data_IF_469498207729
#
_entry.id   IF_469498207729
#
_cell.length_a   1.000
_cell.length_b   1.000
_cell.length_c   1.000
_cell.angle_alpha   90.00
_cell.angle_beta   90.00
_cell.angle_gamma   90.00
#
_symmetry.space_group_name_H-M   'P 1'
#
loop_
_entity.id
_entity.type
_entity.pdbx_description
1 polymer ?
#
# COMPACT_ATOMS: atom_id res chain seq x y z
N UNK A 1 1.99 14.94 -5.82
CA UNK A 1 2.40 14.64 -4.98
C UNK A 1 1.46 14.53 -3.52
N UNK A 2 1.23 13.19 -3.07
CA UNK A 2 0.48 12.84 -1.74
C UNK A 2 1.35 12.10 -0.64
N UNK A 3 2.33 12.93 0.10
CA UNK A 3 2.52 12.42 0.84
C UNK A 3 2.22 12.30 2.31
N UNK A 4 2.35 11.39 3.15
CA UNK A 4 2.37 11.24 4.14
C UNK A 4 2.47 9.86 4.83
N UNK A 5 2.36 8.92 3.56
CA UNK A 5 2.80 7.27 4.13
C UNK A 5 4.02 7.22 4.31
N UNK A 6 4.73 7.72 2.78
CA UNK A 6 5.56 8.15 3.07
C UNK A 6 6.01 9.62 1.80
N UNK A 7 7.28 9.91 2.52
CA UNK A 7 7.41 11.11 1.65
C UNK A 7 7.32 11.68 0.21
N UNK A 8 7.71 10.89 -0.68
CA UNK A 8 7.77 10.07 -1.89
C UNK A 8 6.20 9.74 -2.27
N UNK A 9 5.19 9.44 -1.27
CA UNK A 9 4.18 9.04 -1.95
C UNK A 9 3.68 9.61 -3.02
N UNK A 10 2.95 9.26 -3.93
CA UNK A 10 2.14 9.95 -5.34
C UNK A 10 0.69 9.25 -5.21
N UNK A 11 0.17 9.75 -5.41
CA UNK A 11 -1.21 9.96 -5.84
C UNK A 11 -1.95 9.81 -7.62
N UNK A 12 -2.09 9.15 -8.61
CA UNK A 12 -2.34 9.48 -9.79
C UNK A 12 -4.22 9.54 -10.20
N UNK A 13 -4.39 10.79 -10.59
CA UNK A 13 -5.60 11.25 -10.80
C UNK A 13 -6.01 10.69 -12.11
N UNK A 14 -6.92 9.32 -12.77
CA UNK A 14 -7.33 9.03 -13.99
C UNK A 14 -8.08 10.29 -14.56
N UNK A 15 -8.20 10.98 -15.65
CA UNK A 15 -9.25 11.94 -16.50
C UNK A 15 -9.81 11.06 -17.74
N UNK A 16 -11.16 11.26 -17.92
CA UNK A 16 -11.37 10.60 -19.61
C UNK A 16 -10.85 11.71 -20.23
N UNK A 17 -11.68 11.51 -21.57
CA UNK A 17 -11.79 12.55 -22.76
C UNK A 17 -11.70 13.51 -22.53
N UNK A 18 -13.05 13.78 -21.72
CA UNK A 18 -13.31 15.21 -21.25
C UNK A 18 -12.96 15.99 -20.40
N UNK A 19 -11.37 15.62 -19.87
CA UNK A 19 -11.00 15.42 -18.90
C UNK A 19 -11.40 15.53 -17.09
N UNK A 20 -12.95 15.06 -17.13
CA UNK A 20 -13.51 14.60 -15.97
C UNK A 20 -12.76 14.18 -15.05
N UNK A 21 -12.77 14.08 -14.11
CA UNK A 21 -11.79 12.77 -13.07
C UNK A 21 -12.68 11.38 -12.57
N UNK A 22 -11.93 10.47 -13.35
CA UNK A 22 -12.59 9.18 -13.24
C UNK A 22 -12.39 8.31 -12.07
N UNK A 23 -11.43 8.10 -11.50
CA UNK A 23 -10.68 7.38 -10.85
C UNK A 23 -9.99 8.02 -9.95
N UNK A 24 -8.52 8.21 -8.58
CA UNK A 24 -7.49 8.01 -8.29
C UNK A 24 -6.96 6.82 -7.62
N UNK A 25 -5.66 6.48 -8.05
CA UNK A 25 -5.09 5.48 -7.73
C UNK A 25 -4.05 6.29 -6.83
N UNK A 26 -4.36 5.75 -4.98
CA UNK A 26 -4.56 6.32 -3.87
C UNK A 26 -2.89 5.98 -3.22
N UNK A 27 -2.42 4.92 -3.84
CA UNK A 27 -1.33 4.27 -3.34
C UNK A 27 -1.55 3.63 -1.86
N UNK A 28 -0.91 4.05 -0.81
CA UNK A 28 -1.08 4.21 0.69
C UNK A 28 -1.94 5.53 1.83
N UNK A 29 -1.92 6.20 0.44
CA UNK A 29 -2.33 7.21 0.62
C UNK A 29 -4.03 7.16 1.66
N UNK A 30 -4.96 6.55 1.10
CA UNK A 30 -5.75 6.49 1.88
C UNK A 30 -6.59 5.34 0.78
N UNK A 31 -7.06 4.41 1.39
CA UNK A 31 -7.36 3.21 1.79
C UNK A 31 -8.98 3.53 2.07
N UNK A 32 -9.74 2.49 1.71
CA UNK A 32 -11.11 2.38 2.34
C UNK A 32 -11.56 2.15 3.85
N UNK A 33 -11.97 3.44 3.97
CA UNK A 33 -12.28 3.41 5.77
C UNK A 33 -11.01 3.96 6.61
N UNK A 34 -9.84 3.93 5.47
CA UNK A 34 -8.38 4.27 6.67
C UNK A 34 -7.90 5.04 5.88
N UNK A 35 -6.30 5.65 5.94
CA UNK A 35 -5.13 5.95 5.29
C UNK A 35 -3.64 5.36 5.50
N UNK A 36 -2.89 5.95 5.19
CA UNK A 36 -1.56 5.26 5.48
C UNK A 36 -0.80 5.71 6.97
N UNK A 37 -0.27 4.45 7.27
CA UNK A 37 0.48 4.83 8.78
C UNK A 37 1.68 5.74 8.55
N UNK A 38 2.34 6.34 9.03
CA UNK A 38 3.15 7.24 8.76
C UNK A 38 4.47 6.87 9.55
N UNK A 39 4.57 5.58 9.78
CA UNK A 39 6.24 5.65 10.64
C UNK A 39 6.58 4.10 10.26
N UNK A 40 6.40 3.93 8.66
CA UNK A 40 7.42 2.41 8.60
C UNK A 40 8.44 2.91 7.82
N UNK A 41 8.82 4.30 7.84
CA UNK A 41 9.81 4.98 6.97
C UNK A 41 10.42 5.95 8.28
N UNK A 42 10.28 5.26 9.45
CA UNK A 42 11.45 6.68 10.57
C UNK A 42 12.13 7.01 10.43
N UNK A 43 13.66 6.26 10.38
CA UNK A 43 15.35 6.05 10.19
C UNK A 43 15.51 6.90 9.29
N UNK A 44 15.10 6.84 7.93
CA UNK A 44 15.25 8.25 7.34
C UNK A 44 15.14 9.91 7.56
N UNK A 45 14.45 9.78 8.82
CA UNK A 45 14.66 11.16 8.48
C UNK A 45 15.01 11.93 9.27
N UNK A 46 15.66 12.94 9.74
CA UNK A 46 16.19 13.71 10.87
C UNK A 46 15.48 15.01 11.85
N UNK A 47 15.84 14.46 13.08
CA UNK A 47 15.19 15.35 13.54
C UNK A 47 13.98 14.96 14.79
N UNK A 48 13.69 13.77 14.88
CA UNK A 48 13.08 12.86 16.13
C UNK A 48 11.80 13.09 16.05
N UNK A 49 10.91 13.93 15.15
CA UNK A 49 9.25 14.33 15.30
C UNK A 49 9.19 13.71 13.61
N UNK A 50 9.27 12.70 13.09
CA UNK A 50 9.21 11.97 11.56
C UNK A 50 7.64 11.36 11.79
N UNK A 51 7.22 10.50 12.40
CA UNK A 51 6.44 10.12 12.19
C UNK A 51 4.88 11.00 12.76
N UNK A 52 5.06 12.08 13.11
CA UNK A 52 3.87 13.24 13.38
C UNK A 52 4.33 14.05 12.29
N UNK A 53 5.34 14.74 11.61
CA UNK A 53 5.22 14.78 10.53
C UNK A 53 4.91 14.45 9.29
N UNK A 54 5.03 13.08 9.14
CA UNK A 54 4.40 12.68 7.88
C UNK A 54 2.78 12.31 8.03
N UNK A 55 2.76 12.31 9.33
CA UNK A 55 1.01 12.42 9.82
C UNK A 55 0.27 13.77 9.41
N UNK A 56 1.31 14.79 9.52
CA UNK A 56 0.97 16.69 9.43
C UNK A 56 0.80 16.46 8.13
N UNK A 57 1.90 15.53 7.01
CA UNK A 57 1.89 15.78 5.50
C UNK A 57 0.98 15.20 5.17
N UNK A 58 0.19 13.92 5.66
CA UNK A 58 -0.90 13.16 5.16
C UNK A 58 -2.37 13.84 5.32
N UNK A 59 -2.91 14.72 6.44
CA UNK A 59 -3.58 15.67 7.22
C UNK A 59 -3.62 16.67 6.00
N UNK A 60 -2.43 17.03 5.49
CA UNK A 60 -2.52 18.60 4.12
C UNK A 60 -2.94 17.10 2.83
N UNK A 61 -2.12 16.27 2.35
CA UNK A 61 -2.44 15.92 1.41
C UNK A 61 -4.20 15.47 1.24
N UNK A 62 -4.85 14.36 2.31
CA UNK A 62 -5.93 14.01 2.18
C UNK A 62 -6.57 15.32 1.78
N UNK A 63 -6.69 16.63 2.66
CA UNK A 63 -7.45 17.83 2.70
C UNK A 63 -7.85 18.48 1.28
N UNK A 64 -6.32 18.50 0.99
CA UNK A 64 -5.65 19.65 -0.50
C UNK A 64 -5.67 18.71 -1.43
N UNK A 65 -6.10 18.03 -2.02
CA UNK A 65 -5.82 16.62 -2.90
C UNK A 65 -7.27 15.87 -2.94
N UNK A 66 -7.04 15.09 -1.72
CA UNK A 66 -8.25 14.18 -2.08
C UNK A 66 -9.57 14.54 -1.80
N UNK A 67 -9.89 14.95 -1.19
CA UNK A 67 -11.49 15.35 -0.57
C UNK A 67 -11.87 16.65 -1.58
N UNK A 68 -10.92 17.68 -2.11
CA UNK A 68 -11.00 18.24 -3.37
C UNK A 68 -11.86 17.27 -4.73
N UNK A 69 -11.71 16.36 -4.86
CA UNK A 69 -12.06 15.66 -6.13
C UNK A 69 -13.80 15.44 -6.02
N UNK A 70 -14.22 15.56 -6.91
CA UNK A 70 -15.19 15.19 -6.71
C UNK A 70 -16.01 13.75 -6.70
N UNK A 71 -17.07 13.95 -5.68
CA UNK A 71 -17.54 13.08 -5.00
C UNK A 71 -17.74 11.58 -5.35
N UNK A 72 -17.88 11.56 -7.13
CA UNK A 72 -18.13 10.55 -7.88
C UNK A 72 -17.14 9.96 -8.76
N UNK A 73 -15.64 10.47 -7.97
CA UNK A 73 -14.43 9.99 -8.13
C UNK A 73 -14.58 8.09 -7.58
N UNK A 74 -13.55 7.54 -8.42
CA UNK A 74 -13.70 5.91 -7.63
C UNK A 74 -12.10 6.49 -6.99
N UNK A 75 -11.89 5.29 -6.12
CA UNK A 75 -10.76 5.26 -5.37
C UNK A 75 -10.08 3.98 -5.43
N UNK A 76 -8.64 3.91 -5.26
CA UNK A 76 -8.35 2.55 -5.27
C UNK A 76 -7.10 2.90 -5.21
N UNK A 77 -7.06 2.18 -3.77
CA UNK A 77 -5.73 1.81 -2.49
C UNK A 77 -4.79 0.95 -3.41
N UNK A 78 -3.34 1.11 -2.33
CA UNK A 78 -2.38 -0.23 -3.12
C UNK A 78 -2.65 -1.32 -2.50
N UNK A 79 -3.51 -1.04 -1.40
CA UNK A 79 -3.82 -2.24 -0.52
C UNK A 79 -5.34 -2.21 0.26
N UNK A 80 -5.49 -3.73 0.51
CA UNK A 80 -6.88 -3.96 0.96
C UNK A 80 -7.04 -4.72 2.29
N UNK A 81 -7.84 -4.90 2.68
CA UNK A 81 -8.31 -5.85 3.92
C UNK A 81 -6.95 -6.79 4.21
N UNK A 82 -6.63 -6.65 5.56
CA UNK A 82 -5.51 -7.37 5.93
C UNK A 82 -4.21 -7.11 5.97
N UNK A 83 -4.63 -5.41 5.39
CA UNK A 83 -3.05 -5.08 5.19
C UNK A 83 -2.04 -4.43 6.53
N UNK A 84 -1.21 -4.54 6.81
CA UNK A 84 -0.19 -3.82 7.57
C UNK A 84 0.08 -2.36 7.47
N UNK A 85 -0.61 -1.97 6.59
CA UNK A 85 -0.06 -0.40 6.13
C UNK A 85 -1.10 0.24 6.37
N UNK A 86 -1.92 -0.11 7.15
CA UNK A 86 -3.19 0.74 7.54
C UNK A 86 -3.94 0.03 9.34
N UNK A 87 -4.54 0.53 9.76
CA UNK A 87 -5.17 0.21 11.05
C UNK A 87 -6.39 -0.63 10.49
N UNK A 88 -7.43 -0.23 9.86
CA UNK A 88 -8.59 -0.92 9.70
C UNK A 88 -9.09 -1.36 8.76
N UNK A 89 -8.60 -2.32 7.65
CA UNK A 89 -8.97 -1.97 6.52
C UNK A 89 -10.47 -2.40 5.93
N UNK A 90 -11.54 -2.10 5.22
CA UNK A 90 -12.72 -2.67 4.99
C UNK A 90 -12.54 -3.94 3.99
N UNK A 91 -13.85 -4.69 4.78
CA UNK A 91 -13.63 -5.92 3.68
C UNK A 91 -13.64 -5.44 1.73
N UNK A 92 -14.12 -4.18 1.34
CA UNK A 92 -14.10 -3.47 0.36
C UNK A 92 -12.71 -3.29 -0.26
N UNK A 93 -12.58 -3.71 -1.57
CA UNK A 93 -11.13 -3.37 -2.44
C UNK A 93 -11.28 -2.19 -3.39
N UNK A 94 -12.26 -1.22 -3.19
CA UNK A 94 -12.60 0.43 -3.92
C UNK A 94 -13.60 0.83 -2.90
N UNK A 95 -13.42 2.01 -3.48
CA UNK A 95 -14.55 3.04 -2.95
C UNK A 95 -14.86 4.26 -3.85
N UNK A 96 -15.27 5.36 -3.34
CA UNK A 96 -15.78 6.57 -3.66
C UNK A 96 -15.35 7.73 -2.62
N UNK A 97 -14.67 8.91 -3.86
CA UNK A 97 -14.76 10.02 -2.29
C UNK A 97 -15.66 10.27 -1.95
N UNK A 98 -16.90 10.13 -2.26
CA UNK A 98 -18.27 10.42 -1.45
C UNK A 98 -18.21 9.72 0.06
N UNK A 99 -18.03 8.59 -0.54
CA UNK A 99 -18.19 7.45 0.60
C UNK A 99 -17.08 7.75 1.84
N UNK A 100 -16.38 7.72 0.82
CA UNK A 100 -15.00 8.31 1.91
C UNK A 100 -14.99 9.03 3.00
N UNK A 101 -15.47 10.46 2.16
CA UNK A 101 -15.57 11.42 2.89
C UNK A 101 -17.05 11.28 4.15
N UNK A 102 -18.06 11.07 3.90
CA UNK A 102 -18.90 10.11 4.63
C UNK A 102 -18.58 9.08 6.10
N UNK A 103 -17.92 8.24 5.57
CA UNK A 103 -17.69 6.90 6.56
C UNK A 103 -15.99 6.76 7.12
N UNK A 104 -15.07 7.31 6.26
CA UNK A 104 -13.64 7.55 6.53
C UNK A 104 -13.33 8.21 8.00
N UNK A 105 -12.74 7.81 9.05
CA UNK A 105 -12.32 8.53 10.08
C UNK A 105 -11.59 9.48 9.77
N UNK A 106 -10.79 9.29 9.16
CA UNK A 106 -9.54 10.01 8.98
C UNK A 106 -9.69 11.26 7.94
N UNK A 107 -10.92 11.26 7.51
CA UNK A 107 -11.29 12.46 6.75
C UNK A 107 -12.09 13.07 7.33
N UNK A 108 -12.82 12.96 8.62
CA UNK A 108 -13.68 14.02 9.25
C UNK A 108 -13.19 15.12 10.39
N UNK A 109 -13.95 15.93 9.79
CA UNK A 109 -13.58 17.18 10.69
C UNK A 109 -13.11 17.12 11.58
N UNK A 110 -11.53 17.70 12.01
CA UNK A 110 -10.79 17.49 13.25
C UNK A 110 -9.67 18.77 12.90
N UNK A 111 -8.94 18.84 13.48
CA UNK A 111 -7.66 19.59 14.00
C UNK A 111 -6.38 18.71 13.53
N UNK A 112 -5.37 19.38 12.51
CA UNK A 112 -4.83 18.47 12.75
C UNK A 112 -3.92 17.72 13.91
N UNK A 113 -3.98 18.73 14.85
CA UNK A 113 -3.16 17.76 16.39
C UNK A 113 -3.95 16.65 16.53
N UNK A 114 -5.26 16.79 16.47
CA UNK A 114 -6.51 15.62 16.72
C UNK A 114 -6.11 15.08 15.48
N UNK A 115 -5.78 14.65 14.56
CA UNK A 115 -5.33 13.81 13.71
C UNK A 115 -4.26 13.21 13.71
N UNK A 116 -3.61 13.59 13.79
CA UNK A 116 -1.73 13.39 14.16
C UNK A 116 -2.20 11.98 15.43
N UNK A 117 -2.94 12.49 16.60
CA UNK A 117 -2.80 12.06 17.34
C UNK A 117 -3.96 10.79 17.70
N UNK A 118 -4.44 10.49 16.37
CA UNK A 118 -5.43 9.83 16.58
C UNK A 118 -5.00 8.66 15.34
N UNK A 119 -4.49 9.44 14.57
CA UNK A 119 -3.24 8.49 13.60
C UNK A 119 -2.38 7.71 14.32
N UNK A 120 -1.63 7.98 15.13
CA UNK A 120 -0.51 8.24 15.66
C UNK A 120 -0.69 6.80 17.22
N UNK A 121 -2.18 6.55 17.72
CA UNK A 121 -2.47 5.76 18.59
C UNK A 121 -2.96 4.23 18.12
N UNK A 122 -2.61 2.89 18.80
CA UNK A 122 -2.27 2.01 18.63
C UNK A 122 -2.00 1.05 17.14
N UNK A 123 -1.12 1.82 16.53
CA UNK A 123 -0.42 1.10 15.34
C UNK A 123 -0.14 -0.14 15.45
N UNK A 124 -0.36 -1.25 14.45
CA UNK A 124 0.23 -1.97 14.61
C UNK A 124 1.63 -2.73 14.47
N UNK A 125 1.84 -3.87 15.16
CA UNK A 125 3.88 -3.75 15.35
C UNK A 125 4.44 -3.67 13.52
N UNK A 126 5.52 -3.24 13.59
CA UNK A 126 6.25 -2.93 12.29
C UNK A 126 6.90 -4.61 11.80
N UNK A 127 6.69 -5.39 10.94
CA UNK A 127 7.06 -6.56 10.36
C UNK A 127 9.16 -6.40 10.31
N UNK A 128 10.15 -7.02 11.07
CA UNK A 128 11.59 -6.82 10.98
C UNK A 128 11.77 -7.15 9.20
N UNK A 129 11.21 -7.31 8.18
CA UNK A 129 11.44 -7.31 6.87
C UNK A 129 11.41 -6.27 6.05
N UNK A 130 10.28 -5.35 6.92
CA UNK A 130 9.84 -3.78 6.16
C UNK A 130 11.13 -3.14 5.70
N UNK A 131 11.96 -3.19 6.69
CA UNK A 131 13.12 -1.94 6.32
C UNK A 131 14.01 -2.43 5.33
N UNK A 132 14.09 -4.18 4.98
CA UNK A 132 15.11 -4.87 3.96
C UNK A 132 14.02 -4.33 2.64
N UNK A 133 12.66 -4.19 2.71
CA UNK A 133 12.13 -4.50 1.39
C UNK A 133 11.69 -3.04 1.15
N UNK A 134 12.10 -1.51 1.73
CA UNK A 134 11.99 -0.55 1.63
C UNK A 134 13.68 -0.05 1.02
N UNK A 135 14.70 -0.97 1.44
CA UNK A 135 16.31 -0.61 1.08
C UNK A 135 15.81 -1.44 -0.54
N UNK A 136 15.51 -2.88 -0.86
CA UNK A 136 15.70 -3.38 -1.83
C UNK A 136 14.95 -2.15 -3.01
N UNK A 137 13.67 -1.91 -2.75
CA UNK A 137 12.94 -1.26 -3.81
C UNK A 137 13.52 0.15 -3.91
N UNK A 138 14.22 0.81 -3.22
CA UNK A 138 15.03 1.66 -3.83
C UNK A 138 16.20 2.02 -4.52
N UNK A 139 16.74 0.44 -4.05
CA UNK A 139 18.39 0.16 -4.74
C UNK A 139 17.66 -0.64 -5.88
N UNK A 140 16.69 -1.23 -6.52
CA UNK A 140 16.17 -1.65 -7.38
C UNK A 140 16.16 -3.21 -6.96
N UNK A 141 15.15 -4.04 -7.47
CA UNK A 141 14.91 -5.59 -7.13
C UNK A 141 15.97 -5.97 -8.18
N UNK A 142 16.58 -7.06 -8.39
CA UNK A 142 17.00 -7.87 -9.85
C UNK A 142 15.54 -8.74 -10.28
N UNK A 143 15.81 -8.29 -11.82
CA UNK A 143 14.41 -9.18 -12.35
C UNK A 143 14.04 -9.99 -12.14
N UNK A 144 12.61 -10.10 -12.39
CA UNK A 144 11.97 -11.80 -11.81
C UNK A 144 12.60 -12.90 -12.10
N UNK A 145 13.14 -12.92 -13.66
CA UNK A 145 14.13 -14.52 -14.06
C UNK A 145 15.31 -14.43 -13.31
N UNK A 146 16.10 -13.16 -13.39
CA UNK A 146 17.64 -13.44 -12.17
C UNK A 146 17.25 -13.93 -10.90
N UNK A 147 16.09 -13.59 -10.37
CA UNK A 147 15.46 -13.95 -8.75
C UNK A 147 15.11 -15.36 -8.48
N UNK A 148 14.71 -15.90 -9.97
CA UNK A 148 14.30 -17.26 -9.88
C UNK A 148 15.12 -17.77 -10.16
N UNK A 149 16.50 -17.55 -10.99
CA UNK A 149 17.82 -18.11 -11.22
C UNK A 149 18.79 -18.21 -10.06
N UNK A 150 18.59 -17.42 -9.31
CA UNK A 150 19.40 -17.01 -8.38
C UNK A 150 18.88 -17.82 -7.13
N UNK A 151 18.06 -17.98 -6.73
CA UNK A 151 17.25 -19.30 -6.04
C UNK A 151 17.88 -20.77 -6.16
N UNK A 152 17.54 -21.00 -6.88
CA UNK A 152 18.24 -22.15 -7.48
C UNK A 152 17.06 -23.01 -7.62
N UNK A 153 17.41 -24.52 -8.11
CA UNK A 153 16.31 -25.11 -7.71
C UNK A 153 16.07 -25.94 -6.68
N UNK A 154 15.39 -25.23 -6.29
CA UNK A 154 14.08 -25.62 -5.02
C UNK A 154 14.20 -27.06 -4.89
N UNK A 155 14.54 -27.90 -4.29
CA UNK A 155 14.62 -29.18 -3.65
C UNK A 155 13.87 -28.73 -2.82
N UNK A 156 12.70 -28.56 -2.20
CA UNK A 156 12.48 -28.60 -1.08
C UNK A 156 12.58 -30.15 -0.78
N UNK A 157 13.45 -30.57 0.10
CA UNK A 157 13.98 -31.32 0.54
C UNK A 157 13.46 -31.55 1.61
N UNK A 158 12.27 -33.22 1.87
CA UNK A 158 12.21 -33.23 2.88
C UNK A 158 12.80 -33.81 3.94
N UNK A 159 13.61 -32.47 4.83
CA UNK A 159 14.08 -32.88 5.78
C UNK A 159 14.27 -32.23 6.85
N UNK A 160 13.17 -32.82 8.06
CA UNK A 160 13.06 -32.94 9.37
C UNK A 160 11.57 -33.32 10.00
N UNK A 161 12.38 -34.74 10.94
CA UNK A 161 11.61 -34.98 11.47
C UNK A 161 10.80 -34.82 13.07
N UNK A 162 10.97 -33.40 13.38
CA UNK A 162 10.39 -33.15 14.48
C UNK A 162 10.18 -31.89 14.48
N UNK A 163 8.97 -31.06 14.88
CA UNK A 163 8.15 -30.02 14.81
C UNK A 163 9.30 -28.72 15.94
N UNK A 164 9.85 -28.39 15.05
CA UNK A 164 10.28 -26.34 15.24
C UNK A 164 10.35 -26.04 14.23
N UNK A 165 10.59 -24.72 14.10
CA UNK A 165 10.84 -23.74 13.64
C UNK A 165 9.75 -24.15 12.01
N UNK A 166 9.20 -23.17 11.62
CA UNK A 166 9.10 -22.57 10.30
C UNK A 166 8.39 -21.57 10.77
N UNK A 167 8.66 -19.81 10.15
CA UNK A 167 8.20 -19.06 10.11
C UNK A 167 6.85 -18.71 9.27
N UNK A 168 5.38 -18.60 9.42
CA UNK A 168 4.70 -18.73 8.74
C UNK A 168 4.18 -17.18 8.40
N UNK A 169 4.25 -16.99 7.47
CA UNK A 169 3.68 -15.43 6.97
C UNK A 169 2.26 -15.57 6.19
N UNK A 170 1.26 -15.37 6.86
CA UNK A 170 0.19 -16.13 6.19
C UNK A 170 -0.89 -14.18 5.30
N UNK A 171 -1.17 -14.32 4.19
CA UNK A 171 -2.74 -13.41 3.66
C UNK A 171 -2.50 -14.58 2.12
N UNK A 172 -4.08 -14.55 2.37
CA UNK A 172 -4.86 -15.88 2.23
C UNK A 172 -4.66 -16.51 0.42
N UNK A 173 -4.94 -18.36 0.65
CA UNK A 173 -4.90 -18.84 -0.76
C UNK A 173 -4.60 -20.36 -0.18
N UNK A 174 -5.52 -20.90 0.22
CA UNK A 174 -5.24 -22.45 0.23
C UNK A 174 -5.53 -23.28 -0.76
N UNK A 175 -4.89 -23.93 -1.93
CA UNK A 175 -5.14 -24.58 -2.46
C UNK A 175 -4.14 -26.03 -2.40
N UNK A 176 -5.11 -27.08 -2.63
CA UNK A 176 -4.51 -28.53 -2.84
C UNK A 176 -3.16 -28.52 -3.60
N UNK A 177 -2.22 -27.96 -3.29
CA UNK A 177 -1.03 -28.48 -3.75
C UNK A 177 -0.01 -27.88 -2.87
N UNK A 178 1.02 -28.67 -2.03
CA UNK A 178 1.43 -27.62 -0.99
C UNK A 178 2.90 -27.17 -1.35
N UNK A 179 3.17 -25.97 -1.96
CA UNK A 179 4.30 -25.20 -1.52
C UNK A 179 4.06 -23.80 -2.34
N UNK A 180 3.65 -22.66 -0.83
CA UNK A 180 3.59 -21.27 -1.67
C UNK A 180 4.92 -20.87 -1.89
N UNK A 181 5.19 -20.55 -3.09
CA UNK A 181 6.03 -19.49 -3.21
C UNK A 181 6.17 -17.77 -2.72
N UNK A 182 6.94 -17.30 -2.09
CA UNK A 182 6.73 -15.97 -2.08
C UNK A 182 7.41 -14.65 -2.90
N UNK A 183 6.67 -14.60 -3.38
CA UNK A 183 7.00 -13.43 -4.68
C UNK A 183 8.03 -11.97 -3.74
N UNK A 184 8.87 -11.99 -4.63
CA UNK A 184 8.80 -10.16 -4.29
C UNK A 184 7.91 -9.41 -4.32
N UNK A 185 7.49 -8.63 -3.45
CA UNK A 185 6.40 -7.82 -3.69
C UNK A 185 6.34 -6.96 -4.30
N UNK A 186 6.13 -6.82 -5.74
CA UNK A 186 5.60 -6.01 -6.80
C UNK A 186 4.24 -5.70 -6.63
N UNK A 187 4.02 -4.20 -5.80
CA UNK A 187 2.18 -4.25 -6.10
C UNK A 187 1.83 -3.77 -7.58
N UNK A 188 1.42 -4.88 -7.95
CA UNK A 188 0.77 -4.92 -9.58
C UNK A 188 -0.44 -5.68 -8.69
N UNK A 189 -1.70 -4.95 -9.39
CA UNK A 189 -2.84 -5.77 -9.50
C UNK A 189 -3.03 -6.41 -10.53
N UNK A 190 -2.96 -8.03 -10.26
CA UNK A 190 -3.80 -9.00 -11.14
C UNK A 190 -5.31 -9.26 -10.36
N UNK A 191 -6.22 -8.53 -10.91
CA UNK A 191 -7.59 -8.18 -10.89
C UNK A 191 -8.33 -9.63 -11.56
N UNK A 192 -8.75 -10.84 -11.04
CA UNK A 192 -8.91 -12.16 -11.40
C UNK A 192 -10.65 -11.80 -12.07
N UNK A 193 -10.57 -11.53 -13.01
CA UNK A 193 -12.01 -11.24 -13.54
C UNK A 193 -12.31 -12.79 -15.21
N UNK A 194 -12.27 -13.69 -15.23
CA UNK A 194 -12.70 -14.53 -16.14
C UNK A 194 -12.61 -14.55 -17.16
N UNK A 195 -12.64 -13.32 -17.72
CA UNK A 195 -12.29 -12.87 -19.15
C UNK A 195 -10.99 -12.10 -19.49
N UNK A 196 -10.88 -11.97 -20.48
CA UNK A 196 -9.13 -11.56 -21.31
C UNK A 196 -8.41 -10.64 -19.97
N UNK A 197 -7.53 -11.38 -20.23
CA UNK A 197 -6.05 -10.81 -19.39
C UNK A 197 -5.66 -9.10 -19.88
N UNK A 198 -6.30 -8.26 -19.36
CA UNK A 198 -5.92 -6.90 -19.59
C UNK A 198 -4.80 -6.53 -18.69
N UNK A 199 -3.30 -6.57 -19.20
CA UNK A 199 -2.46 -6.27 -18.69
C UNK A 199 -2.24 -4.24 -18.81
N UNK A 200 -2.72 -3.54 -17.91
CA UNK A 200 -1.98 -2.61 -18.06
C UNK A 200 -1.31 -2.22 -17.76
N UNK A 201 0.49 -2.05 -18.83
CA UNK A 201 1.88 -1.53 -18.96
C UNK A 201 1.15 0.03 -18.47
N UNK A 202 1.69 0.91 -17.24
CA UNK A 202 1.66 1.70 -17.45
C UNK A 202 3.15 2.46 -17.55
N UNK A 203 3.26 2.12 -18.99
CA UNK A 203 5.03 2.89 -19.46
C UNK A 203 5.02 4.28 -19.13
N UNK A 204 5.04 5.05 -17.81
CA UNK A 204 5.54 6.51 -17.60
C UNK A 204 6.64 6.66 -18.52
N UNK A 205 7.07 7.04 -19.46
CA UNK A 205 7.93 7.23 -20.57
C UNK A 205 7.92 8.70 -19.94
N UNK A 206 9.15 9.37 -18.94
CA UNK A 206 9.35 10.29 -18.54
C UNK A 206 10.50 10.82 -20.03
N UNK A 207 9.45 11.69 -21.16
CA UNK A 207 10.71 12.88 -21.79
C UNK A 207 10.92 13.67 -21.23
N UNK A 208 12.42 13.97 -21.36
CA UNK A 208 13.49 14.12 -21.10
C UNK A 208 13.14 16.23 -21.62
#
# INVERSE_FOLDING_TARGET
>A
MCSGHSPDSISILLLDELAQSRAVFTGDTLFVGDVGRPDLREEEAIGGHRREALAAQLYHSTRTRLMTLPGATRVYPAHGPGSLCGKTTSPDLDSTIAKELKTNYALQPMSQEEFIKVLLEDQPFVPKYFGHDVKLNKQGAPSFEDSIRAAGPTSCKPRCPVWRCWIWASYYGVSEAGCTLVPAIHHLFVGDSGSTNVVCYFEATLQK
#
